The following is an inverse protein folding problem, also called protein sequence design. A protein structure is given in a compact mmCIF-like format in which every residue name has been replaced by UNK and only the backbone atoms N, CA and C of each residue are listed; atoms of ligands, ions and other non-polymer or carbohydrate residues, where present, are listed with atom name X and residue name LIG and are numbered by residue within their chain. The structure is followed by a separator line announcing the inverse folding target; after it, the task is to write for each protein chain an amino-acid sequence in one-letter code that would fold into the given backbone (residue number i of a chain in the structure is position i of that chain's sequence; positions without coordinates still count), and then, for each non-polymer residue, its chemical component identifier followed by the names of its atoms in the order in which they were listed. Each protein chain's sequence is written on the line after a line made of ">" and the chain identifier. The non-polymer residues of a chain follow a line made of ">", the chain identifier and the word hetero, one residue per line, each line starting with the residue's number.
data_IF_806784385581
#
_entry.id   IF_806784385581
#
_cell.length_a   1.000
_cell.length_b   1.000
_cell.length_c   1.000
_cell.angle_alpha   90.00
_cell.angle_beta   90.00
_cell.angle_gamma   90.00
#
_symmetry.space_group_name_H-M   'P 1'
#
loop_
_entity.id
_entity.type
_entity.pdbx_description
1 polymer ?
#
# COMPACT_ATOMS: atom_id res chain seq x y z
N UNK A 1 -8.60 -25.31 -52.60
CA UNK A 1 -8.98 -23.81 -51.71
C UNK A 1 -8.50 -24.13 -50.78
N UNK A 2 -7.59 -23.01 -50.35
CA UNK A 2 -6.79 -22.92 -48.97
C UNK A 2 -7.36 -22.43 -48.03
N UNK A 3 -7.70 -23.32 -46.98
CA UNK A 3 -7.94 -22.60 -46.06
C UNK A 3 -6.93 -21.31 -45.33
N UNK A 4 -7.96 -20.19 -45.00
CA UNK A 4 -6.99 -19.27 -44.42
C UNK A 4 -7.35 -19.69 -42.45
N UNK A 5 -6.02 -20.16 -42.74
CA UNK A 5 -5.65 -20.67 -40.93
C UNK A 5 -5.16 -19.53 -40.61
N UNK A 6 -6.16 -18.15 -40.33
CA UNK A 6 -5.83 -16.97 -40.11
C UNK A 6 -6.05 -17.49 -38.09
N UNK A 7 -4.29 -16.64 -37.61
CA UNK A 7 -3.83 -16.73 -36.27
C UNK A 7 -6.05 -16.14 -35.71
N UNK A 8 -6.34 -17.13 -34.85
CA UNK A 8 -7.29 -16.62 -33.42
C UNK A 8 -7.13 -15.20 -33.15
N UNK A 9 -8.40 -14.05 -33.18
CA UNK A 9 -8.34 -12.70 -32.58
C UNK A 9 -8.02 -12.99 -31.57
N UNK A 10 -7.38 -11.68 -30.96
CA UNK A 10 -6.93 -11.36 -29.54
C UNK A 10 -8.53 -11.25 -29.01
N UNK A 11 -8.70 -11.80 -27.95
CA UNK A 11 -10.22 -11.45 -27.13
C UNK A 11 -9.96 -10.29 -26.47
N UNK A 12 -10.96 -9.36 -25.98
CA UNK A 12 -10.78 -8.25 -25.04
C UNK A 12 -10.37 -8.55 -23.93
N UNK A 13 -10.82 -9.43 -23.36
CA UNK A 13 -10.52 -10.23 -22.20
C UNK A 13 -8.58 -9.90 -21.83
N UNK A 14 -7.75 -10.36 -23.05
CA UNK A 14 -6.81 -10.42 -23.03
C UNK A 14 -6.05 -8.72 -22.60
N UNK A 15 -6.92 -8.24 -23.39
CA UNK A 15 -6.95 -6.21 -23.02
C UNK A 15 -6.96 -5.38 -22.01
N UNK A 16 -8.77 -5.84 -21.77
CA UNK A 16 -9.18 -5.59 -20.83
C UNK A 16 -9.46 -5.91 -19.65
N UNK A 17 -8.76 -7.31 -19.54
CA UNK A 17 -8.43 -8.28 -18.11
C UNK A 17 -7.30 -7.81 -17.32
N UNK A 18 -6.43 -6.76 -18.04
CA UNK A 18 -5.55 -6.49 -17.40
C UNK A 18 -5.73 -4.98 -15.90
N UNK A 19 -6.72 -4.46 -16.43
CA UNK A 19 -7.59 -3.28 -16.08
C UNK A 19 -7.93 -4.09 -14.60
N UNK A 20 -8.63 -4.82 -15.09
CA UNK A 20 -9.96 -5.42 -14.47
C UNK A 20 -8.81 -6.65 -13.49
N UNK A 21 -7.57 -7.17 -13.56
CA UNK A 21 -7.27 -7.89 -12.44
C UNK A 21 -5.90 -7.07 -11.80
N UNK A 22 -5.93 -5.96 -12.42
CA UNK A 22 -4.94 -4.75 -11.90
C UNK A 22 -5.93 -3.68 -10.69
N UNK A 23 -7.33 -3.63 -11.17
CA UNK A 23 -8.22 -3.21 -10.31
C UNK A 23 -8.67 -4.55 -8.98
N UNK A 24 -8.86 -5.49 -8.69
CA UNK A 24 -8.39 -6.38 -7.89
C UNK A 24 -7.45 -6.53 -7.04
N UNK A 25 -6.68 -6.70 -7.86
CA UNK A 25 -4.72 -6.68 -7.25
C UNK A 25 -4.60 -5.32 -6.20
N UNK A 26 -4.94 -4.25 -6.93
CA UNK A 26 -4.87 -2.74 -5.93
C UNK A 26 -5.93 -2.63 -5.22
N UNK A 27 -7.10 -3.27 -4.90
CA UNK A 27 -8.27 -3.11 -4.49
C UNK A 27 -7.82 -3.48 -2.66
N UNK A 28 -7.13 -4.88 -2.56
CA UNK A 28 -6.01 -5.31 -1.93
C UNK A 28 -5.21 -4.38 -1.15
N UNK A 29 -4.73 -3.86 -2.42
CA UNK A 29 -2.97 -3.10 -1.45
C UNK A 29 -4.10 -1.87 -1.13
N UNK A 30 -4.38 -1.15 -1.86
CA UNK A 30 -5.37 -0.41 -1.26
C UNK A 30 -6.46 -0.43 0.17
N UNK A 31 -6.57 -1.44 0.59
CA UNK A 31 -7.46 -2.14 1.96
C UNK A 31 -6.05 -2.00 3.03
N UNK A 32 -4.90 -2.84 2.63
CA UNK A 32 -4.44 -3.36 3.42
C UNK A 32 -2.72 -2.50 3.92
N UNK A 33 -2.18 -1.79 2.70
CA UNK A 33 -1.11 -1.29 2.77
C UNK A 33 -0.41 -0.49 3.76
N UNK A 34 -1.25 0.52 4.30
CA UNK A 34 -0.75 1.60 5.19
C UNK A 34 -0.90 1.03 6.28
N UNK A 35 -2.17 0.21 6.52
CA UNK A 35 -2.06 -0.92 7.96
C UNK A 35 -0.93 -1.49 8.09
N UNK A 36 -1.00 -2.17 7.29
CA UNK A 36 0.17 -3.46 7.23
C UNK A 36 1.42 -2.77 7.84
N UNK A 37 2.02 -1.51 6.74
CA UNK A 37 3.11 -1.30 6.95
C UNK A 37 3.41 -0.29 8.22
N UNK A 38 2.94 0.36 9.01
CA UNK A 38 2.33 0.89 10.43
C UNK A 38 2.44 -0.32 11.05
N UNK A 39 2.03 -1.09 11.06
CA UNK A 39 1.92 -2.78 12.07
C UNK A 39 3.36 -3.57 11.60
N UNK A 40 3.87 -3.50 10.70
CA UNK A 40 5.37 -4.04 10.37
C UNK A 40 6.40 -3.05 10.42
N UNK A 41 6.80 -1.76 10.61
CA UNK A 41 7.55 -0.68 10.72
C UNK A 41 8.27 -1.62 11.60
N UNK A 42 8.09 -1.76 12.92
CA UNK A 42 9.06 -1.81 13.82
C UNK A 42 9.96 -3.29 13.57
N UNK A 43 9.53 -4.12 13.11
CA UNK A 43 10.13 -5.18 12.90
C UNK A 43 10.78 -5.16 11.43
N UNK A 44 10.61 -4.16 10.69
CA UNK A 44 11.16 -3.84 9.21
C UNK A 44 12.54 -3.11 9.70
N UNK A 45 12.44 -2.09 11.04
CA UNK A 45 13.68 -1.84 11.14
C UNK A 45 14.82 -2.57 11.60
N UNK A 46 14.23 -3.80 12.43
CA UNK A 46 15.52 -4.18 12.98
C UNK A 46 16.03 -5.46 11.71
N UNK A 47 15.24 -5.85 11.48
CA UNK A 47 15.88 -6.52 9.54
C UNK A 47 16.80 -5.88 8.81
N UNK A 48 16.39 -4.69 8.79
CA UNK A 48 17.31 -3.56 7.54
C UNK A 48 17.09 -2.13 8.45
N UNK A 49 18.53 -2.87 8.66
CA UNK A 49 18.90 -0.86 9.80
C UNK A 49 19.41 0.24 9.03
N UNK A 50 19.70 -0.60 7.54
CA UNK A 50 20.27 0.64 6.87
C UNK A 50 19.62 1.92 6.04
N UNK A 51 18.15 1.05 6.14
CA UNK A 51 17.14 1.88 5.25
C UNK A 51 16.38 2.44 5.84
N UNK A 52 16.46 4.14 5.08
CA UNK A 52 15.80 5.38 5.96
C UNK A 52 14.38 5.02 6.14
N UNK A 53 13.80 4.46 7.19
CA UNK A 53 12.46 4.01 7.26
C UNK A 53 11.09 5.12 7.92
N UNK A 54 12.10 6.17 8.02
CA UNK A 54 11.49 7.40 8.07
C UNK A 54 10.89 8.42 7.10
N UNK A 55 11.57 7.95 6.09
CA UNK A 55 11.31 8.92 4.75
C UNK A 55 10.31 7.63 3.86
N UNK A 56 9.97 6.55 4.10
CA UNK A 56 9.16 5.54 3.83
C UNK A 56 7.89 5.56 4.46
N UNK A 57 7.14 6.42 5.40
CA UNK A 57 6.21 6.26 6.02
C UNK A 57 5.06 6.58 5.15
N UNK A 58 4.25 5.92 4.68
CA UNK A 58 3.22 6.24 3.35
C UNK A 58 2.07 6.25 4.30
N UNK A 59 0.89 7.66 3.97
CA UNK A 59 0.12 8.10 4.39
C UNK A 59 -0.78 7.43 3.59
N UNK A 60 -2.24 7.03 4.05
CA UNK A 60 -3.31 6.62 2.84
C UNK A 60 -3.64 7.42 2.30
N UNK A 61 -3.76 8.46 2.27
CA UNK A 61 -3.62 9.47 1.24
C UNK A 61 -2.82 9.56 -0.02
N UNK A 62 -1.22 9.34 0.16
CA UNK A 62 -0.21 9.20 -0.48
C UNK A 62 -0.79 7.27 -1.26
N UNK A 63 -0.89 6.85 -0.52
CA UNK A 63 -1.32 5.14 -1.08
C UNK A 63 -2.75 5.29 -2.56
N UNK A 64 -3.60 5.87 -1.57
CA UNK A 64 -4.50 6.36 -2.58
C UNK A 64 -4.22 7.36 -4.33
N UNK A 65 -3.43 8.17 -4.13
CA UNK A 65 -3.22 8.92 -5.24
C UNK A 65 -2.48 8.08 -6.17
N UNK A 66 -1.12 7.74 -5.52
CA UNK A 66 0.28 6.52 -6.20
C UNK A 66 -1.07 5.36 -6.75
N UNK A 67 -1.69 5.04 -6.05
CA UNK A 67 -2.85 3.69 -7.08
C UNK A 67 -3.89 4.31 -8.03
N UNK A 68 -4.17 5.48 -7.75
CA UNK A 68 -4.77 6.24 -9.06
C UNK A 68 -4.21 6.58 -10.16
N UNK A 69 -3.07 6.98 -9.75
CA UNK A 69 -2.30 7.66 -10.92
C UNK A 69 -1.88 6.22 -11.79
N UNK A 70 -1.13 5.13 -11.06
CA UNK A 70 -1.18 3.57 -11.72
C UNK A 70 -2.17 3.28 -13.11
N UNK A 71 -3.20 3.13 -11.84
CA UNK A 71 -4.71 2.98 -12.54
C UNK A 71 -5.14 3.74 -13.77
N UNK A 72 -4.34 5.17 -14.24
CA UNK A 72 -4.14 5.87 -14.95
C UNK A 72 -3.25 5.40 -16.62
N UNK A 73 -2.23 4.75 -16.13
CA UNK A 73 -0.91 4.10 -16.63
C UNK A 73 -1.47 2.55 -17.44
N UNK A 74 -2.21 2.20 -16.35
CA UNK A 74 -3.31 0.67 -16.35
C UNK A 74 -3.82 0.67 -17.37
N UNK A 75 -4.99 1.40 -17.12
CA UNK A 75 -6.16 2.08 -17.79
C UNK A 75 -5.50 2.70 -19.25
N UNK A 76 -4.62 3.14 -19.28
CA UNK A 76 -4.25 3.84 -21.03
C UNK A 76 -3.41 2.31 -21.53
N UNK A 77 -2.93 1.54 -20.96
CA UNK A 77 -1.99 0.74 -21.66
C UNK A 77 -3.24 -0.24 -22.30
N UNK A 78 -4.40 -0.85 -21.07
CA UNK A 78 -5.38 -1.56 -21.41
C UNK A 78 -5.78 -1.08 -22.96
N UNK A 79 -6.31 0.05 -23.04
CA UNK A 79 -6.84 0.48 -24.11
C UNK A 79 -6.27 0.68 -25.63
N UNK A 80 -4.59 1.16 -25.23
CA UNK A 80 -3.70 0.88 -26.32
C UNK A 80 -3.59 -0.68 -26.67
N UNK A 81 -3.95 -1.60 -25.93
CA UNK A 81 -3.75 -2.98 -26.34
C UNK A 81 -4.89 -3.69 -27.18
N UNK A 82 -6.01 -2.96 -26.85
CA UNK A 82 -7.63 -3.15 -27.57
C UNK A 82 -7.20 -2.74 -28.77
N UNK A 83 -6.97 -1.27 -28.68
CA UNK A 83 -6.88 -0.53 -30.13
C UNK A 83 -5.93 -1.27 -30.82
N UNK A 84 -5.34 -2.16 -30.78
CA UNK A 84 -3.87 -2.74 -31.77
C UNK A 84 -3.53 -4.96 -31.36
N UNK A 85 -5.20 -5.35 -30.69
CA UNK A 85 -4.98 -6.54 -30.52
C UNK A 85 -4.21 -6.94 -30.21
N UNK A 86 -3.63 -6.70 -28.90
CA UNK A 86 -2.58 -6.90 -27.90
C UNK A 86 -0.78 -6.62 -28.66
N UNK A 87 -0.86 -5.72 -29.83
CA UNK A 87 0.59 -5.47 -30.26
C UNK A 87 1.10 -4.29 -29.89
N UNK A 88 0.35 -3.66 -29.44
CA UNK A 88 0.94 -2.10 -28.79
C UNK A 88 2.08 -2.93 -27.42
N UNK A 89 3.46 -1.65 -27.62
CA UNK A 89 4.93 -2.02 -27.20
C UNK A 89 4.21 -1.80 -25.05
N UNK A 90 3.34 -0.63 -25.34
CA UNK A 90 3.44 0.23 -24.24
C UNK A 90 2.25 -1.12 -23.64
N UNK A 91 1.15 -1.40 -24.28
CA UNK A 91 0.28 -2.96 -23.05
C UNK A 91 1.67 -4.00 -22.88
N UNK A 92 2.01 -4.59 -23.82
CA UNK A 92 3.18 -5.51 -23.49
C UNK A 92 3.96 -5.27 -22.28
N UNK A 93 4.81 -4.12 -22.23
CA UNK A 93 5.44 -3.63 -21.01
C UNK A 93 4.58 -3.70 -19.97
N UNK A 94 3.61 -2.91 -19.93
CA UNK A 94 2.77 -3.27 -18.36
C UNK A 94 2.25 -4.41 -17.97
N UNK A 95 1.60 -5.31 -19.32
CA UNK A 95 1.39 -7.16 -18.89
C UNK A 95 2.66 -7.47 -17.83
N UNK A 96 3.72 -6.97 -18.95
CA UNK A 96 4.67 -8.18 -18.39
C UNK A 96 5.19 -7.66 -16.99
N UNK A 97 5.32 -6.30 -16.57
CA UNK A 97 5.94 -5.55 -15.33
C UNK A 97 4.64 -5.66 -14.16
N UNK A 98 3.50 -6.01 -14.84
CA UNK A 98 1.99 -6.26 -13.79
C UNK A 98 2.46 -7.74 -13.33
N UNK A 99 3.12 -9.04 -14.42
CA UNK A 99 3.29 -10.17 -13.93
C UNK A 99 4.68 -10.08 -12.92
N UNK A 100 5.51 -9.43 -13.31
CA UNK A 100 6.79 -9.64 -12.67
C UNK A 100 6.19 -8.73 -10.73
N UNK A 101 5.57 -7.84 -10.88
CA UNK A 101 4.85 -7.29 -9.60
C UNK A 101 4.18 -8.20 -8.84
N UNK A 102 3.13 -8.97 -9.74
CA UNK A 102 3.00 -10.21 -8.37
C UNK A 102 4.01 -11.42 -7.95
N UNK A 103 5.00 -11.36 -8.62
CA UNK A 103 6.11 -12.42 -8.31
C UNK A 103 6.94 -11.92 -6.91
N UNK A 104 6.99 -10.34 -7.22
CA UNK A 104 7.90 -9.08 -6.29
C UNK A 104 6.87 -9.66 -4.49
N UNK A 105 5.57 -9.35 -4.89
CA UNK A 105 4.55 -9.51 -3.35
C UNK A 105 5.03 -11.06 -2.69
N UNK A 106 5.13 -11.98 -3.76
CA UNK A 106 5.31 -13.27 -3.14
C UNK A 106 6.82 -13.50 -2.57
N UNK A 107 7.61 -12.81 -3.40
CA UNK A 107 9.05 -13.03 -2.96
C UNK A 107 8.66 -12.40 -1.53
N UNK A 108 8.49 -10.89 -1.03
CA UNK A 108 8.22 -9.99 -0.18
C UNK A 108 7.42 -10.72 1.00
N UNK A 109 6.17 -11.66 1.19
CA UNK A 109 5.85 -12.53 1.97
C UNK A 109 6.84 -13.77 2.24
N UNK A 110 7.42 -14.07 1.30
CA UNK A 110 8.35 -15.28 1.71
C UNK A 110 9.31 -14.64 2.58
N UNK A 111 10.33 -13.42 2.53
CA UNK A 111 11.24 -13.14 2.93
C UNK A 111 10.31 -12.27 4.62
N UNK A 112 9.17 -11.98 4.19
CA UNK A 112 8.27 -11.56 6.13
C UNK A 112 7.90 -12.88 6.82
N UNK A 113 7.63 -13.90 5.90
CA UNK A 113 7.26 -15.19 6.22
C UNK A 113 5.84 -14.96 7.04
N UNK A 114 5.00 -14.42 6.29
CA UNK A 114 3.76 -13.69 6.59
C UNK A 114 2.99 -13.55 5.35
N UNK A 115 1.64 -12.74 5.94
CA UNK A 115 0.92 -11.87 5.00
C UNK A 115 1.60 -10.44 5.08
N UNK A 116 2.03 -10.24 3.47
CA UNK A 116 2.14 -9.25 3.07
C UNK A 116 0.61 -8.46 1.51
N UNK A 117 0.59 -7.19 1.98
CA UNK A 117 -0.22 -6.84 1.07
C UNK A 117 -0.04 -7.43 -0.13
N UNK A 118 -0.80 -8.10 -0.87
CA UNK A 118 -0.91 -8.48 -2.55
C UNK A 118 -0.81 -10.01 -2.33
N UNK A 119 -0.46 -10.46 -0.83
CA UNK A 119 0.34 -11.92 -1.17
C UNK A 119 -1.41 -12.63 -1.44
N UNK A 120 -2.35 -12.35 -1.85
CA UNK A 120 -3.47 -13.39 -1.86
C UNK A 120 -3.94 -12.89 -3.77
N UNK A 121 -3.99 -11.90 -4.02
CA UNK A 121 -4.62 -11.99 -4.96
C UNK A 121 -3.25 -12.03 -6.21
N UNK A 122 -1.92 -11.78 -5.32
CA UNK A 122 -0.96 -11.96 -6.69
C UNK A 122 -0.77 -13.50 -7.32
N UNK A 123 -0.89 -14.48 -6.31
CA UNK A 123 -0.89 -16.09 -6.59
C UNK A 123 -2.51 -16.39 -7.60
N UNK A 124 -3.28 -15.58 -6.83
CA UNK A 124 -4.84 -15.82 -7.42
C UNK A 124 -5.63 -15.08 -8.78
N UNK A 125 -5.29 -14.44 -9.11
CA UNK A 125 -5.12 -13.00 -10.19
C UNK A 125 -4.07 -12.29 -10.70
N UNK A 126 -3.10 -12.03 -10.49
CA UNK A 126 -1.92 -11.23 -11.24
C UNK A 126 -1.29 -12.25 -12.12
N UNK A 127 -0.85 -12.97 -11.66
CA UNK A 127 0.15 -14.35 -12.32
C UNK A 127 -1.02 -15.30 -12.89
N UNK A 128 -1.94 -15.91 -12.46
CA UNK A 128 -2.75 -16.70 -13.67
C UNK A 128 -3.03 -15.80 -14.74
N UNK A 129 -3.87 -14.57 -14.24
CA UNK A 129 -4.00 -13.79 -15.38
C UNK A 129 -2.63 -13.37 -16.60
N UNK A 130 -1.94 -12.77 -15.91
CA UNK A 130 -0.09 -12.22 -17.01
C UNK A 130 -0.13 -13.53 -17.80
N UNK A 131 -0.18 -14.89 -17.33
CA UNK A 131 0.34 -16.10 -17.79
C UNK A 131 -0.96 -16.83 -19.06
N UNK A 132 -1.80 -16.09 -18.72
CA UNK A 132 -2.61 -16.72 -19.84
C UNK A 132 -3.02 -15.65 -21.18
N UNK A 133 -3.18 -14.17 -20.49
CA UNK A 133 -2.97 -13.35 -21.37
C UNK A 133 -1.81 -13.23 -22.35
N UNK A 134 -0.55 -13.82 -21.74
CA UNK A 134 0.75 -13.86 -22.65
C UNK A 134 0.67 -15.21 -23.30
N UNK A 135 0.26 -16.15 -22.77
CA UNK A 135 -0.07 -17.37 -23.55
C UNK A 135 -1.59 -17.34 -25.13
N UNK A 136 -2.44 -16.33 -24.47
CA UNK A 136 -3.11 -15.93 -25.74
C UNK A 136 -2.88 -15.22 -26.77
N UNK A 137 -1.60 -13.78 -26.66
CA UNK A 137 -1.13 -13.24 -27.51
C UNK A 137 -0.51 -13.93 -28.12
N UNK A 138 0.99 -15.43 -27.87
CA UNK A 138 1.05 -15.92 -28.92
C UNK A 138 1.06 -16.50 -29.27
N UNK A 139 -0.61 -17.27 -28.70
CA UNK A 139 -1.51 -18.05 -29.93
C UNK A 139 -2.21 -17.46 -30.91
N UNK A 140 -2.27 -15.96 -31.37
CA UNK A 140 -2.46 -15.19 -32.09
C UNK A 140 -1.89 -14.89 -32.45
N UNK A 141 -0.60 -15.46 -32.50
CA UNK A 141 0.83 -14.82 -33.32
C UNK A 141 0.80 -13.50 -33.40
N UNK A 142 0.89 -12.86 -32.01
CA UNK A 142 1.07 -10.99 -32.08
C UNK A 142 2.83 -11.22 -31.25
N UNK A 143 3.38 -10.75 -32.05
CA UNK A 143 4.88 -10.40 -31.53
C UNK A 143 5.16 -10.65 -30.52
N UNK A 144 5.56 -11.20 -29.50
CA UNK A 144 5.74 -10.71 -27.80
C UNK A 144 7.02 -11.18 -27.44
N UNK A 145 7.77 -10.07 -27.15
CA UNK A 145 8.80 -9.64 -27.00
C UNK A 145 9.58 -10.07 -25.44
N UNK A 146 9.28 -11.30 -25.22
CA UNK A 146 9.22 -11.55 -23.95
C UNK A 146 10.61 -12.07 -23.53
N UNK A 147 11.72 -12.07 -23.83
CA UNK A 147 13.07 -12.20 -23.78
C UNK A 147 13.46 -11.50 -24.69
N UNK A 148 13.28 -10.16 -25.25
CA UNK A 148 14.09 -9.53 -26.00
C UNK A 148 13.94 -7.64 -25.22
N UNK A 149 14.19 -6.69 -26.02
CA UNK A 149 14.00 -5.10 -25.40
C UNK A 149 12.47 -5.01 -24.73
N UNK A 150 11.42 -5.15 -24.91
CA UNK A 150 9.92 -5.34 -24.15
C UNK A 150 10.23 -5.98 -22.80
N UNK A 151 10.68 -7.21 -22.68
CA UNK A 151 11.00 -8.04 -21.77
C UNK A 151 11.40 -7.37 -20.26
N UNK A 152 12.61 -6.37 -21.39
CA UNK A 152 13.56 -5.72 -20.36
C UNK A 152 12.88 -4.52 -20.03
N UNK A 153 12.41 -4.37 -21.11
CA UNK A 153 11.57 -2.96 -20.47
C UNK A 153 10.73 -2.84 -19.53
N UNK A 154 9.94 -4.50 -19.79
CA UNK A 154 8.91 -4.33 -18.47
C UNK A 154 9.32 -4.43 -17.40
N UNK A 155 10.69 -5.51 -16.93
CA UNK A 155 11.20 -5.14 -15.46
C UNK A 155 11.61 -3.99 -15.35
N UNK A 156 12.30 -3.22 -16.46
CA UNK A 156 12.68 -1.95 -15.83
C UNK A 156 11.60 -0.96 -15.41
N UNK A 157 10.53 -1.08 -16.42
CA UNK A 157 9.33 -0.05 -16.24
C UNK A 157 8.60 0.22 -15.09
N UNK A 158 8.76 -1.26 -13.95
CA UNK A 158 8.49 -1.49 -12.40
C UNK A 158 9.46 -0.68 -11.44
N UNK A 159 10.42 -0.23 -11.16
CA UNK A 159 11.04 0.63 -10.27
C UNK A 159 10.59 2.04 -10.78
N UNK A 160 10.82 2.20 -12.35
CA UNK A 160 10.73 3.53 -12.85
C UNK A 160 9.30 4.27 -12.41
N UNK A 161 8.08 3.64 -12.84
CA UNK A 161 6.39 3.84 -13.01
C UNK A 161 6.37 4.13 -10.98
N UNK A 162 6.61 3.28 -10.22
CA UNK A 162 6.76 3.06 -8.89
C UNK A 162 7.28 4.35 -8.48
N UNK A 163 8.33 4.53 -9.01
CA UNK A 163 9.32 5.95 -8.68
C UNK A 163 8.30 7.00 -9.24
N UNK A 164 7.80 7.09 -10.20
CA UNK A 164 7.62 8.37 -10.51
C UNK A 164 6.36 8.43 -9.96
N UNK A 165 4.94 7.36 -9.94
CA UNK A 165 3.64 8.00 -8.80
C UNK A 165 3.94 8.10 -7.68
N UNK A 166 5.15 7.74 -6.89
CA UNK A 166 5.16 7.96 -5.35
C UNK A 166 5.78 9.05 -5.52
N UNK A 167 6.72 9.53 -6.37
CA UNK A 167 7.15 10.73 -6.71
C UNK A 167 6.08 12.14 -6.59
N UNK A 168 5.12 12.24 -7.87
CA UNK A 168 4.20 12.69 -7.91
C UNK A 168 3.06 12.64 -7.28
N UNK A 169 2.84 12.08 -6.14
CA UNK A 169 1.77 11.08 -5.25
C UNK A 169 2.62 12.07 -3.98
N UNK A 170 3.38 12.34 -3.78
CA UNK A 170 4.31 13.06 -2.86
C UNK A 170 4.28 14.80 -2.79
N UNK A 171 4.24 14.76 -4.25
CA UNK A 171 3.83 15.80 -4.73
C UNK A 171 2.81 16.74 -4.51
N UNK A 172 1.26 15.83 -4.63
CA UNK A 172 0.53 16.46 -4.94
C UNK A 172 -0.53 16.18 -3.20
N UNK A 173 0.51 15.29 -2.48
CA UNK A 173 0.08 15.07 -0.97
C UNK A 173 0.27 16.29 0.29
N UNK A 174 1.03 16.76 -0.33
CA UNK A 174 2.04 17.37 0.32
C UNK A 174 1.34 19.23 0.22
N UNK A 175 1.02 19.32 -1.04
CA UNK A 175 0.18 20.56 -1.14
C UNK A 175 -1.33 20.29 -0.39
N UNK A 176 -1.50 19.54 -0.09
CA UNK A 176 -2.70 19.55 0.60
C UNK A 176 -3.20 19.10 2.29
N UNK A 177 -1.56 19.92 2.75
CA UNK A 177 -1.42 20.42 3.80
C UNK A 177 -1.29 22.01 4.58
N UNK A 178 -2.82 22.69 4.13
CA UNK A 178 -2.57 24.03 4.40
C UNK A 178 -2.92 23.87 5.68
N UNK A 179 -2.10 25.26 5.88
CA UNK A 179 -1.52 25.42 7.88
C UNK A 179 -2.97 25.46 8.19
N UNK A 180 -3.07 24.74 8.99
CA UNK A 180 -4.07 24.65 10.12
C UNK A 180 -3.88 24.81 11.61
N UNK A 181 -3.12 26.48 11.90
CA UNK A 181 -2.66 26.81 13.13
C UNK A 181 -2.46 28.35 12.75
N UNK A 182 -3.01 29.21 12.19
CA UNK A 182 -3.61 30.73 12.92
C UNK A 182 -3.26 30.59 14.11
N UNK A 183 -2.30 30.73 15.29
CA UNK A 183 -2.45 31.00 16.84
C UNK A 183 -2.00 32.69 16.59
N UNK A 184 -3.17 33.40 16.24
CA UNK A 184 -3.14 34.70 16.58
C UNK A 184 -3.99 34.74 17.96
N UNK A 185 -3.11 35.00 19.48
CA UNK A 185 -4.20 34.83 19.79
C UNK A 185 -3.56 34.29 21.34
N UNK A 186 -2.86 35.68 21.72
CA UNK A 186 -2.01 35.07 23.26
C UNK A 186 -1.02 36.49 23.60
N UNK A 187 -1.12 37.48 23.86
CA UNK A 187 -0.77 38.53 24.46
C UNK A 187 0.00 38.16 25.99
N UNK A 188 0.88 38.11 26.26
CA UNK A 188 1.68 37.51 27.67
C UNK A 188 1.52 39.10 28.47
N UNK A 189 2.18 39.43 29.59
CA UNK A 189 1.21 39.26 31.14
C UNK A 189 0.98 39.56 31.58
N UNK A 190 0.53 40.20 32.61
CA UNK A 190 0.47 41.45 33.90
C UNK A 190 0.64 40.51 35.18
N UNK A 191 1.75 41.16 36.09
CA UNK A 191 2.11 40.81 37.27
C UNK A 191 0.98 41.55 38.36
N UNK A 192 0.91 41.05 39.38
CA UNK A 192 0.09 41.12 40.55
C UNK A 192 0.63 40.18 42.12
N UNK A 193 1.45 40.66 42.31
CA UNK A 193 1.85 40.15 43.57
C UNK A 193 1.30 40.93 44.70
N UNK A 194 0.40 40.18 45.40
CA UNK A 194 0.30 40.99 47.41
C UNK A 194 0.19 39.80 48.41
N UNK A 195 1.02 40.02 49.29
CA UNK A 195 0.90 39.31 50.61
C UNK A 195 0.27 39.36 51.17
N UNK A 196 -0.14 39.22 52.46
CA UNK A 196 -0.43 38.89 53.84
C UNK A 196 -1.21 37.68 54.39
N UNK A 197 -0.94 37.08 55.47
CA UNK A 197 -0.69 36.93 56.93
C UNK A 197 -1.89 36.51 57.57
N UNK A 198 -1.68 35.08 58.14
CA UNK A 198 -1.78 34.59 59.32
C UNK A 198 -2.38 33.61 59.77
N UNK A 199 -1.91 33.22 60.74
CA UNK A 199 -2.12 31.72 61.30
C UNK A 199 -2.60 30.92 62.43
N UNK A 200 -3.29 30.08 63.52
CA UNK A 200 -3.84 29.84 63.04
C UNK A 200 -4.69 29.31 64.82
N UNK A 201 -5.74 28.91 64.88
CA UNK A 201 -6.29 27.75 65.93
C UNK A 201 -7.99 27.76 65.74
N UNK A 202 -8.06 25.82 65.55
CA UNK A 202 -8.35 25.11 66.67
C UNK A 202 -9.86 24.89 66.81
N UNK A 203 -10.03 23.56 66.65
CA UNK A 203 -11.70 23.42 66.86
C UNK A 203 -12.43 21.62 66.27
N UNK A 204 -12.40 20.63 67.33
CA UNK A 204 -12.82 19.75 67.55
C UNK A 204 -13.82 19.24 66.91
N UNK A 205 -14.37 18.08 65.62
CA UNK A 205 -15.20 17.77 65.19
C UNK A 205 -14.84 15.70 64.92
N UNK A 206 -15.58 14.99 65.61
CA UNK A 206 -15.35 13.32 65.64
C UNK A 206 -15.33 13.04 64.17
N UNK A 207 -15.44 11.32 64.09
CA UNK A 207 -15.24 10.48 63.14
C UNK A 207 -16.31 10.09 62.44
N UNK A 208 -16.95 10.76 61.26
CA UNK A 208 -17.79 9.61 60.80
C UNK A 208 -17.91 9.58 59.04
N UNK A 209 -17.50 8.39 58.99
CA UNK A 209 -18.11 8.22 57.13
C UNK A 209 -17.30 8.68 55.84
N UNK A 210 -17.03 7.68 54.99
CA UNK A 210 -16.59 7.62 53.24
C UNK A 210 -15.22 7.49 52.86
N UNK A 211 -14.63 6.65 52.95
CA UNK A 211 -13.82 6.10 52.16
C UNK A 211 -13.81 6.72 50.62
N UNK A 212 -12.53 7.17 49.58
CA UNK A 212 -12.97 7.59 48.55
C UNK A 212 -12.73 6.14 47.94
N UNK A 213 -13.61 6.06 46.47
CA UNK A 213 -13.16 5.22 45.78
C UNK A 213 -12.61 5.99 44.52
N UNK A 214 -10.87 5.37 44.87
CA UNK A 214 -9.82 6.07 44.08
C UNK A 214 -9.88 5.32 42.65
N UNK A 215 -10.67 5.87 41.18
CA UNK A 215 -10.75 5.48 40.36
C UNK A 215 -8.99 5.40 39.59
N UNK A 216 -8.59 3.94 39.93
CA UNK A 216 -7.01 3.63 38.97
C UNK A 216 -7.27 3.93 37.79
N UNK A 217 -5.98 4.02 37.06
CA UNK A 217 -5.88 4.16 35.61
C UNK A 217 -5.90 2.82 34.94
N UNK A 218 -6.54 2.82 33.98
CA UNK A 218 -7.05 1.43 33.37
C UNK A 218 -5.40 0.96 32.74
N UNK A 219 -4.54 0.03 33.27
CA UNK A 219 -3.45 -0.73 33.07
C UNK A 219 -3.72 -1.44 31.81
N UNK A 220 -3.98 -1.55 30.41
CA UNK A 220 -4.20 -2.12 29.92
C UNK A 220 -2.48 -3.30 29.28
N UNK A 221 -3.10 -4.75 29.59
CA UNK A 221 -2.61 -5.76 30.14
C UNK A 221 -2.33 -6.14 28.09
N UNK A 222 -0.79 -6.32 28.16
CA UNK A 222 -0.40 -6.96 26.81
C UNK A 222 -0.99 -8.12 26.51
N UNK A 223 -1.65 -7.96 25.46
CA UNK A 223 -2.14 -9.18 24.78
C UNK A 223 -0.61 -10.13 24.60
N UNK A 224 -0.67 -11.46 25.00
CA UNK A 224 0.52 -11.88 24.80
C UNK A 224 0.14 -13.27 24.17
N UNK A 225 0.30 -13.07 22.32
CA UNK A 225 -0.17 -13.94 21.68
C UNK A 225 0.81 -15.39 21.76
N UNK A 226 0.08 -16.45 22.02
CA UNK A 226 0.58 -17.60 22.11
C UNK A 226 0.47 -18.56 20.76
N UNK A 227 1.83 -18.46 19.86
CA UNK A 227 1.10 -19.56 18.50
C UNK A 227 0.87 -20.65 18.90
N UNK A 228 -0.41 -21.50 18.04
CA UNK A 228 -0.69 -22.42 18.11
C UNK A 228 0.09 -23.34 17.75
N UNK A 229 0.31 -24.46 18.37
CA UNK A 229 1.39 -25.88 18.09
C UNK A 229 0.15 -26.64 17.10
N UNK A 230 0.30 -26.70 16.19
CA UNK A 230 -0.35 -28.04 15.37
C UNK A 230 0.32 -29.19 15.63
N UNK A 231 -0.32 -30.21 16.28
CA UNK A 231 0.32 -31.54 15.91
C UNK A 231 -0.97 -32.19 15.42
N UNK A 232 0.13 -32.75 14.49
CA UNK A 232 -0.25 -33.23 13.20
C UNK A 232 -0.85 -34.80 14.22
N UNK A 233 -2.32 -35.32 13.52
CA UNK A 233 -2.28 -36.73 13.91
C UNK A 233 -2.64 -37.17 12.49
#
# INVERSE_FOLDING_TARGET
>A
MAENGGNPAVPAAVTWGLLAAWAVHDAEELATMAGWLRSARPGLEERFPGVPWERLEMSQAHVTVAIGLMGGIVAGAAARGAATGGRSPLFQTVLIGFGAHGAVHLAQSALARGYTPGVVTAPVVVIPYAVWAWRRLRAAGVPTGGTGRVGAAGLAALPLALGAVHGLAHLLTRTRRPDAGVHTGGRRPEAGEHTSDRAPEAGAHGPVEGGPVEGGPFRRRPVRWRPLRWRLL
#
